data_IF_669196441514
#
_entry.id   IF_669196441514
#
_cell.length_a   1.000
_cell.length_b   1.000
_cell.length_c   1.000
_cell.angle_alpha   90.00
_cell.angle_beta   90.00
_cell.angle_gamma   90.00
#
_symmetry.space_group_name_H-M   'P 1'
#
loop_
_entity.id
_entity.type
_entity.pdbx_description
1 polymer ?
#
# COMPACT_ATOMS: atom_id res chain seq x y z
N UNK A 1 -8.55 -11.67 -7.47
CA UNK A 1 -8.43 -10.60 -6.73
C UNK A 1 -7.53 -9.50 -7.98
N UNK A 2 -7.90 -8.36 -8.52
CA UNK A 2 -6.89 -7.41 -8.74
C UNK A 2 -5.45 -7.31 -8.50
N UNK A 3 -4.22 -7.65 -8.52
CA UNK A 3 -3.31 -7.16 -7.87
C UNK A 3 -2.54 -6.29 -8.55
N UNK A 4 -1.42 -5.58 -7.70
CA UNK A 4 -0.53 -4.86 -8.10
C UNK A 4 0.57 -5.79 -8.66
N UNK A 5 1.33 -5.62 -9.42
CA UNK A 5 2.38 -6.74 -9.71
C UNK A 5 3.21 -7.19 -8.15
N UNK A 6 2.60 -8.28 -8.38
CA UNK A 6 3.38 -9.27 -7.68
C UNK A 6 2.87 -9.30 -6.09
N UNK A 7 1.91 -8.68 -6.08
CA UNK A 7 1.68 -8.61 -4.70
C UNK A 7 0.10 -9.82 -4.16
N UNK A 8 0.64 -10.66 -4.96
CA UNK A 8 -0.77 -12.06 -4.74
C UNK A 8 -0.63 -12.41 -3.53
N UNK A 9 0.53 -12.42 -2.45
CA UNK A 9 0.26 -13.04 -0.78
C UNK A 9 0.15 -11.47 -0.12
N UNK A 10 0.27 -10.40 -0.75
CA UNK A 10 -0.28 -9.33 0.08
C UNK A 10 -1.79 -8.86 0.44
N UNK A 11 -2.04 -9.56 -1.35
CA UNK A 11 -3.87 -9.28 -1.17
C UNK A 11 -4.82 -10.53 -0.21
N UNK A 12 -4.11 -11.66 -0.42
CA UNK A 12 -4.73 -13.06 0.09
C UNK A 12 -5.07 -12.66 1.72
N UNK A 13 -3.88 -11.40 2.30
CA UNK A 13 -4.05 -11.58 3.72
C UNK A 13 -4.71 -10.62 4.11
N UNK A 14 -5.12 -9.37 3.57
CA UNK A 14 -6.04 -8.41 3.53
C UNK A 14 -7.15 -8.62 4.18
N UNK A 15 -8.22 -9.79 3.86
CA UNK A 15 -8.87 -9.88 4.18
C UNK A 15 -9.19 -10.35 6.13
N UNK A 16 -8.04 -11.21 6.08
CA UNK A 16 -7.09 -11.24 7.55
C UNK A 16 -7.75 -10.02 8.54
N UNK A 17 -6.56 -9.02 8.24
CA UNK A 17 -7.36 -7.29 8.89
C UNK A 17 -8.21 -6.86 8.72
N UNK A 18 -8.92 -7.28 7.69
CA UNK A 18 -10.60 -6.94 8.14
C UNK A 18 -11.80 -7.70 9.39
N UNK A 19 -11.48 -8.85 9.06
CA UNK A 19 -12.09 -9.49 9.89
C UNK A 19 -11.71 -9.49 11.50
N UNK A 20 -10.46 -9.07 11.88
CA UNK A 20 -10.11 -8.26 13.24
C UNK A 20 -10.46 -6.89 13.48
N UNK A 21 -10.25 -6.34 12.36
CA UNK A 21 -11.27 -4.97 12.46
C UNK A 21 -12.71 -5.32 12.30
N UNK A 22 -13.37 -5.69 11.80
CA UNK A 22 -14.66 -5.30 11.33
C UNK A 22 -15.19 -6.32 12.63
N UNK A 23 -14.91 -7.58 12.85
CA UNK A 23 -15.60 -8.57 13.45
C UNK A 23 -15.53 -8.71 15.08
N UNK A 24 -13.97 -8.39 15.20
CA UNK A 24 -13.43 -8.40 16.35
C UNK A 24 -13.26 -7.15 17.17
N UNK A 25 -13.74 -6.32 16.39
CA UNK A 25 -13.79 -5.22 16.87
C UNK A 25 -12.63 -4.22 17.54
N UNK A 26 -11.19 -4.94 16.89
CA UNK A 26 -10.13 -4.32 17.07
C UNK A 26 -9.48 -2.81 16.46
N UNK A 27 -8.58 -2.04 16.81
CA UNK A 27 -8.13 -0.72 16.09
C UNK A 27 -7.78 -1.12 15.09
N UNK A 28 -7.43 -0.50 13.66
CA UNK A 28 -7.14 -0.78 12.65
C UNK A 28 -5.30 -1.23 12.39
N UNK A 29 -4.64 -0.55 13.96
CA UNK A 29 -3.43 -0.67 14.13
C UNK A 29 -3.32 -2.14 14.52
N UNK A 30 -4.29 -2.59 15.60
CA UNK A 30 -4.32 -4.03 15.92
C UNK A 30 -3.87 -5.01 14.90
N UNK A 31 -5.12 -4.68 14.24
CA UNK A 31 -5.84 -5.73 13.06
C UNK A 31 -4.66 -5.78 11.75
N UNK A 32 -4.27 -4.64 11.71
CA UNK A 32 -3.33 -5.10 10.67
C UNK A 32 -2.02 -6.08 11.49
N UNK A 33 -1.45 -5.25 12.85
CA UNK A 33 -0.23 -6.26 13.50
C UNK A 33 -0.74 -7.92 13.76
N UNK A 34 -2.03 -7.99 14.12
CA UNK A 34 -1.98 -9.17 14.06
C UNK A 34 -2.13 -10.10 12.97
N UNK A 35 -2.66 -9.41 11.87
CA UNK A 35 -2.90 -10.10 10.32
C UNK A 35 -1.36 -10.83 9.61
N UNK A 36 -0.23 -9.72 10.13
CA UNK A 36 1.02 -10.23 9.26
C UNK A 36 1.97 -11.04 10.16
N UNK A 37 2.78 -11.24 9.51
CA UNK A 37 3.89 -12.42 9.97
C UNK A 37 4.97 -11.23 11.21
N UNK A 38 5.50 -10.27 10.99
CA UNK A 38 6.11 -9.09 11.15
C UNK A 38 5.61 -8.76 12.35
N UNK A 39 4.19 -8.33 12.37
CA UNK A 39 3.20 -8.16 13.41
C UNK A 39 4.01 -6.56 13.82
N UNK A 40 3.67 -5.65 12.22
CA UNK A 40 4.08 -4.22 12.16
C UNK A 40 2.62 -4.12 12.36
N UNK A 41 2.95 -2.35 12.85
CA UNK A 41 1.38 -1.77 12.33
C UNK A 41 1.97 -0.67 11.75
N UNK A 42 0.70 0.22 11.19
CA UNK A 42 1.46 1.29 10.16
C UNK A 42 2.85 1.91 10.35
N UNK A 43 2.58 2.41 11.43
CA UNK A 43 3.85 3.50 11.58
C UNK A 43 4.75 2.93 11.20
N UNK A 44 5.27 1.47 12.02
CA UNK A 44 6.32 0.55 11.59
C UNK A 44 6.42 0.10 10.39
N UNK A 45 5.52 -0.20 9.60
CA UNK A 45 5.78 -0.99 8.13
C UNK A 45 5.82 0.71 7.66
N UNK A 46 5.24 1.26 7.89
CA UNK A 46 5.95 3.04 7.35
C UNK A 46 7.57 3.40 7.55
N UNK A 47 7.98 3.03 8.79
CA UNK A 47 9.25 3.59 8.99
C UNK A 47 9.79 2.28 8.28
N UNK A 48 9.96 1.15 8.31
CA UNK A 48 10.54 0.21 7.61
C UNK A 48 10.85 0.51 6.01
N UNK A 49 9.53 0.45 5.41
CA UNK A 49 9.59 1.29 3.99
C UNK A 49 10.58 2.73 4.01
N UNK A 50 10.40 3.62 4.75
CA UNK A 50 11.10 4.94 4.34
C UNK A 50 12.60 4.84 4.31
N UNK A 51 13.15 3.70 6.12
CA UNK A 51 14.61 3.45 5.76
C UNK A 51 14.90 2.17 4.81
N UNK A 52 14.02 1.53 4.11
CA UNK A 52 14.57 0.36 2.77
C UNK A 52 15.37 1.29 1.84
N UNK A 53 16.29 0.76 1.31
CA UNK A 53 17.10 0.96 -0.49
C UNK A 53 16.36 1.66 -1.51
N UNK A 54 15.27 0.91 -1.72
CA UNK A 54 14.36 1.15 -2.43
C UNK A 54 13.43 2.25 -2.52
N UNK A 55 12.62 2.59 -1.74
CA UNK A 55 12.62 4.09 -0.73
C UNK A 55 13.33 5.23 -1.18
N UNK A 56 15.04 5.06 -0.89
CA UNK A 56 15.75 6.55 -0.77
C UNK A 56 16.39 6.64 -2.05
N UNK A 57 15.74 5.55 -2.89
CA UNK A 57 16.51 5.62 -4.27
C UNK A 57 15.35 6.41 -5.61
N UNK A 58 14.04 6.24 -4.81
CA UNK A 58 13.19 6.70 -5.58
C UNK A 58 12.43 5.62 -6.21
N UNK A 59 12.59 4.33 -5.85
CA UNK A 59 12.72 2.75 -6.58
C UNK A 59 11.22 2.26 -6.24
N UNK A 60 10.42 1.65 -7.29
CA UNK A 60 8.92 1.14 -6.81
C UNK A 60 9.71 0.16 -5.41
N UNK A 61 8.09 -0.58 -4.44
CA UNK A 61 8.28 -1.41 -3.43
C UNK A 61 8.80 -2.63 -4.50
N UNK A 62 9.33 -3.46 -4.71
CA UNK A 62 9.50 -4.90 -5.23
C UNK A 62 9.16 -5.59 -4.62
N UNK A 63 9.28 -7.40 -4.67
CA UNK A 63 10.00 -8.13 -4.31
C UNK A 63 10.75 -8.57 -4.68
N UNK A 64 11.45 -8.93 -4.22
CA UNK A 64 13.03 -9.26 -4.80
C UNK A 64 13.24 -10.87 -5.29
N UNK A 65 12.49 -10.80 -6.38
CA UNK A 65 12.32 -12.49 -6.45
C UNK A 65 13.42 -13.28 -6.77
N UNK A 66 14.46 -12.62 -7.19
CA UNK A 66 16.20 -13.31 -7.72
C UNK A 66 16.49 -13.49 -6.38
N UNK A 67 16.37 -13.11 -4.93
CA UNK A 67 17.09 -13.97 -4.39
C UNK A 67 15.85 -14.57 -3.54
N UNK A 68 14.77 -15.15 -4.14
CA UNK A 68 13.98 -15.99 -3.21
C UNK A 68 14.84 -17.48 -2.60
N UNK A 69 15.69 -17.84 -2.65
CA UNK A 69 16.78 -18.79 -1.82
C UNK A 69 17.08 -18.11 -0.54
N UNK A 70 16.78 -16.61 -0.26
CA UNK A 70 16.83 -16.54 0.75
C UNK A 70 15.81 -15.82 1.85
N UNK A 71 14.55 -16.69 1.59
CA UNK A 71 13.07 -16.54 2.13
C UNK A 71 13.35 -16.54 3.56
N UNK A 72 14.19 -17.11 4.42
CA UNK A 72 14.33 -16.84 5.66
C UNK A 72 15.37 -14.89 6.32
N UNK A 73 15.75 -14.29 5.26
CA UNK A 73 16.51 -12.93 5.81
C UNK A 73 15.17 -12.07 6.20
N UNK A 74 14.30 -11.99 6.33
CA UNK A 74 12.92 -10.89 6.66
C UNK A 74 12.37 -9.98 5.58
N UNK A 75 12.99 -9.92 4.66
CA UNK A 75 13.31 -8.85 3.26
C UNK A 75 11.66 -8.80 2.86
N UNK A 76 11.13 -10.81 2.58
CA UNK A 76 10.12 -10.93 1.78
C UNK A 76 8.93 -10.73 2.83
N UNK A 77 9.04 -10.96 4.33
CA UNK A 77 8.35 -10.61 5.58
C UNK A 77 7.63 -9.26 5.48
N UNK A 78 9.12 -8.28 5.40
CA UNK A 78 8.90 -7.24 5.34
C UNK A 78 8.18 -6.35 4.31
N UNK A 79 8.30 -6.76 3.23
CA UNK A 79 7.47 -6.52 1.75
C UNK A 79 5.95 -6.84 2.00
N UNK A 80 5.45 -7.83 2.12
CA UNK A 80 4.31 -8.55 2.72
C UNK A 80 3.80 -7.64 3.81
N UNK A 81 4.11 -6.87 4.92
CA UNK A 81 3.69 -6.16 5.81
C UNK A 81 3.68 -4.78 5.13
N UNK A 82 4.51 -4.17 4.65
CA UNK A 82 4.70 -2.53 4.04
C UNK A 82 3.33 -2.94 2.49
N UNK A 83 3.65 -4.09 2.01
CA UNK A 83 2.18 -3.94 0.77
C UNK A 83 0.59 -4.43 1.61
N UNK A 84 0.49 -4.80 2.64
CA UNK A 84 -0.74 -4.77 3.01
C UNK A 84 -0.74 -3.83 3.99
N UNK A 85 -0.14 -2.33 4.42
CA UNK A 85 -0.38 -1.23 4.76
C UNK A 85 -1.14 -0.53 3.70
N UNK A 86 -0.74 -0.49 2.49
CA UNK A 86 -0.72 0.68 1.60
C UNK A 86 -2.81 -0.07 1.41
N UNK A 87 -3.03 -1.11 0.89
CA UNK A 87 -4.40 -1.27 1.23
C UNK A 87 -5.24 -1.02 2.05
N UNK A 88 -4.84 -1.07 3.72
CA UNK A 88 -5.78 -0.82 4.71
C UNK A 88 -5.07 0.78 5.22
N UNK A 89 -4.34 1.16 4.63
CA UNK A 89 -4.51 2.83 4.94
C UNK A 89 -5.65 3.27 3.88
N UNK A 90 -6.30 2.63 3.21
CA UNK A 90 -7.59 3.29 1.93
C UNK A 90 -8.85 2.73 2.94
N UNK A 91 -8.54 1.87 3.60
CA UNK A 91 -9.50 0.78 4.59
C UNK A 91 -10.14 2.26 5.83
N UNK A 92 -8.71 2.76 6.37
CA UNK A 92 -8.27 3.30 7.45
C UNK A 92 -8.83 4.92 7.36
N UNK A 93 -8.10 5.35 6.35
CA UNK A 93 -8.79 6.70 5.75
C UNK A 93 -10.19 6.65 5.09
N UNK A 94 -10.44 5.94 4.78
CA UNK A 94 -12.13 5.99 3.76
C UNK A 94 -13.07 5.03 3.92
N UNK A 95 -12.60 3.73 4.26
CA UNK A 95 -13.65 2.97 4.67
C UNK A 95 -13.03 1.05 3.96
N UNK A 96 -13.38 0.34 4.54
CA UNK A 96 -13.45 -1.35 3.86
C UNK A 96 -14.56 -0.91 2.90
N UNK A 97 -15.55 -0.59 2.84
CA UNK A 97 -16.67 -0.45 2.11
C UNK A 97 -15.82 0.29 0.47
N UNK A 98 -15.18 1.38 1.24
CA UNK A 98 -14.53 1.80 -0.22
C UNK A 98 -13.22 1.18 -0.97
N UNK A 99 -12.44 0.54 -0.04
CA UNK A 99 -11.72 -0.43 -0.48
C UNK A 99 -12.28 -1.36 -1.24
N UNK A 100 -13.37 -1.79 -0.63
CA UNK A 100 -13.98 -2.92 -2.03
C UNK A 100 -15.01 -2.89 -2.97
N UNK A 101 -15.00 -0.96 -3.02
CA UNK A 101 -15.90 -0.65 -4.46
C UNK A 101 -14.66 -0.64 -5.32
N UNK A 102 -13.35 0.01 -5.07
CA UNK A 102 -12.12 -0.06 -5.62
C UNK A 102 -11.93 -1.82 -6.52
N UNK A 103 -11.87 -2.26 -5.21
CA UNK A 103 -11.04 -3.73 -5.75
C UNK A 103 -12.72 -4.11 -6.57
N UNK A 104 -14.04 -4.08 -6.21
CA UNK A 104 -15.09 -4.45 -6.97
C UNK A 104 -15.30 -4.10 -8.36
N UNK A 105 -14.43 -3.26 -8.76
CA UNK A 105 -14.64 -2.72 -9.83
C UNK A 105 -13.44 -3.52 -10.65
N UNK A 106 -12.98 -4.10 -10.34
CA UNK A 106 -11.65 -5.20 -11.69
C UNK A 106 -12.69 -6.00 -11.30
N UNK A 107 -13.67 -6.70 -10.25
CA UNK A 107 -14.32 -8.28 -10.74
C UNK A 107 -15.04 -8.34 -11.78
N UNK A 108 -15.87 -6.62 -11.88
CA UNK A 108 -17.21 -6.24 -13.25
C UNK A 108 -16.41 -6.17 -14.20
N UNK A 109 -15.23 -5.16 -13.91
CA UNK A 109 -15.07 -4.78 -15.47
C UNK A 109 -14.71 -6.24 -16.44
N UNK A 110 -14.18 -7.46 -15.38
CA UNK A 110 -12.46 -8.03 -15.93
C UNK A 110 -11.66 -7.48 -16.47
N UNK A 111 -11.30 -6.66 -16.06
CA UNK A 111 -10.12 -5.49 -16.17
C UNK A 111 -8.75 -6.54 -15.69
N UNK A 112 -8.78 -7.94 -15.25
CA UNK A 112 -7.35 -8.67 -14.73
C UNK A 112 -6.97 -9.24 -16.29
N UNK A 113 -5.76 -8.91 -16.83
CA UNK A 113 -4.81 -8.93 -17.57
C UNK A 113 -4.00 -9.59 -16.39
N UNK A 114 -3.54 -10.91 -16.53
CA UNK A 114 -2.61 -11.49 -16.04
C UNK A 114 -0.91 -11.48 -16.39
N UNK A 115 -1.04 -11.20 -17.94
CA UNK A 115 -0.29 -10.68 -18.73
C UNK A 115 0.52 -9.54 -18.47
N UNK A 116 -0.09 -8.03 -18.41
CA UNK A 116 0.27 -7.20 -18.47
C UNK A 116 1.33 -6.80 -17.46
N UNK A 117 2.45 -6.29 -18.50
CA UNK A 117 3.74 -5.59 -17.75
C UNK A 117 3.04 -4.47 -16.31
N UNK A 118 4.04 -4.61 -15.57
CA UNK A 118 3.55 -3.85 -14.21
C UNK A 118 3.00 -2.58 -13.86
N UNK A 119 4.03 -1.87 -14.88
CA UNK A 119 3.75 -0.25 -14.97
C UNK A 119 2.02 0.09 -15.16
N UNK A 120 1.66 -0.84 -16.17
CA UNK A 120 -0.06 -0.95 -16.37
C UNK A 120 -0.80 -1.16 -16.00
N UNK A 121 -0.56 -1.96 -14.94
CA UNK A 121 -1.46 -2.51 -13.68
C UNK A 121 -1.11 -1.52 -12.82
N UNK A 122 -0.46 -0.92 -12.66
CA UNK A 122 -0.32 0.05 -11.50
C UNK A 122 -1.15 1.44 -11.75
N UNK A 123 -0.64 1.45 -13.08
CA UNK A 123 -1.90 2.68 -13.67
C UNK A 123 -3.66 2.58 -13.57
N UNK A 124 -3.88 1.32 -13.94
CA UNK A 124 -5.44 1.06 -13.71
C UNK A 124 -5.64 1.19 -12.24
N UNK A 125 -5.32 0.61 -11.41
CA UNK A 125 -5.23 0.66 -10.17
C UNK A 125 -5.05 2.07 -9.36
N UNK A 126 -4.60 2.93 -9.74
CA UNK A 126 -4.32 3.73 -9.15
C UNK A 126 -5.44 5.04 -9.79
N UNK A 127 -5.45 4.98 -11.19
CA UNK A 127 -6.58 5.60 -11.87
C UNK A 127 -8.10 4.93 -11.47
N UNK A 128 -8.22 3.49 -11.44
CA UNK A 128 -9.54 2.94 -11.10
C UNK A 128 -9.84 3.63 -8.85
N UNK A 129 -8.93 3.36 -8.41
CA UNK A 129 -9.14 3.91 -6.85
C UNK A 129 -9.60 5.54 -7.18
N UNK A 130 -8.33 6.30 -7.86
CA UNK A 130 -8.92 7.95 -7.67
C UNK A 130 -10.20 8.19 -8.57
N UNK A 131 -10.57 7.84 -9.44
CA UNK A 131 -12.06 7.64 -10.35
C UNK A 131 -13.26 7.81 -9.08
N UNK A 132 -13.22 6.16 -8.73
CA UNK A 132 -13.77 5.56 -7.15
C UNK A 132 -13.77 6.59 -5.78
N UNK A 133 -13.04 7.28 -5.78
CA UNK A 133 -12.46 8.33 -4.56
C UNK A 133 -13.18 9.75 -5.27
N UNK A 134 -12.56 10.05 -6.51
CA UNK A 134 -13.24 11.45 -7.08
C UNK A 134 -11.80 12.39 -6.66
N UNK A 135 -10.50 11.89 -5.91
CA UNK A 135 -9.32 12.43 -5.68
C UNK A 135 -8.52 12.14 -6.19
N UNK A 136 -7.09 12.64 -6.15
CA UNK A 136 -5.56 12.22 -6.77
C UNK A 136 -5.48 11.19 -5.59
N UNK A 137 -5.58 9.70 -5.84
CA UNK A 137 -4.56 9.11 -5.01
C UNK A 137 -3.55 8.69 -5.27
N UNK A 138 -2.88 9.33 -6.56
CA UNK A 138 -1.41 8.92 -6.55
C UNK A 138 -0.43 9.36 -5.79
N UNK A 139 -0.78 10.09 -4.73
CA UNK A 139 0.37 10.41 -3.63
C UNK A 139 0.80 9.71 -2.87
N UNK A 140 -0.39 9.14 -2.29
CA UNK A 140 -0.79 7.25 -1.24
C UNK A 140 -0.21 6.18 -1.60
N UNK A 141 -0.16 5.80 -3.12
CA UNK A 141 0.31 4.87 -3.92
C UNK A 141 2.05 5.21 -3.94
N UNK A 142 2.53 6.13 -4.38
CA UNK A 142 3.87 6.91 -4.32
C UNK A 142 4.76 6.62 -2.91
N UNK A 143 3.98 6.73 -2.06
CA UNK A 143 4.38 7.04 -0.72
C UNK A 143 4.82 5.32 -0.26
N UNK A 144 3.68 4.52 -1.10
CA UNK A 144 3.72 2.95 -0.52
C UNK A 144 4.59 2.45 -1.83
N UNK A 145 5.34 3.02 -2.86
CA UNK A 145 6.57 2.73 -3.64
C UNK A 145 5.49 2.05 -5.15
N UNK A 146 4.11 2.35 -5.39
CA UNK A 146 3.98 2.14 -6.41
C UNK A 146 3.48 3.45 -7.61
N UNK A 147 4.29 3.53 -8.08
CA UNK A 147 4.72 4.79 -9.32
C UNK A 147 3.44 4.73 -10.01
N UNK A 148 3.15 5.75 -10.68
CA UNK A 148 2.35 6.32 -11.82
C UNK A 148 3.10 6.62 -12.81
N UNK A 149 2.76 6.31 -14.20
CA UNK A 149 3.56 6.55 -15.07
C UNK A 149 3.03 8.17 -14.88
N UNK A 150 4.06 9.09 -15.72
CA UNK A 150 4.50 10.24 -16.02
C UNK A 150 2.98 10.78 -16.91
N UNK A 151 2.41 10.10 -17.27
CA UNK A 151 0.75 10.48 -18.22
C UNK A 151 -0.17 10.28 -17.42
N UNK A 152 -0.61 9.34 -16.79
CA UNK A 152 -1.46 9.15 -15.33
C UNK A 152 -1.39 9.84 -14.59
N UNK A 153 0.20 10.81 -13.64
CA UNK A 153 0.47 11.96 -13.11
C UNK A 153 -0.52 13.05 -13.53
N UNK A 154 0.20 13.73 -14.61
CA UNK A 154 -0.46 14.74 -15.76
C UNK A 154 -1.72 14.91 -15.71
N UNK A 155 -2.61 13.41 -16.03
CA UNK A 155 -4.33 13.59 -15.74
C UNK A 155 -4.85 13.76 -14.29
N UNK A 156 -4.31 12.81 -13.17
CA UNK A 156 -4.70 13.08 -11.60
C UNK A 156 -4.77 14.32 -11.52
N UNK A 157 -3.35 15.23 -11.71
CA UNK A 157 -3.28 16.43 -11.04
C UNK A 157 -4.39 17.47 -11.36
N UNK A 158 -4.85 17.29 -12.38
CA UNK A 158 -6.35 17.88 -12.29
C UNK A 158 -7.65 17.89 -11.62
N UNK A 159 -7.49 16.89 -10.49
CA UNK A 159 -8.14 16.00 -9.64
C UNK A 159 -7.94 16.78 -8.03
N UNK A 160 -8.96 17.02 -7.44
CA UNK A 160 -7.61 17.66 -5.92
C UNK A 160 -7.31 16.38 -5.39
N UNK A 161 -6.64 16.82 -4.62
CA UNK A 161 -6.32 15.87 -3.50
C UNK A 161 -5.77 16.02 -2.17
N UNK A 162 -7.11 15.04 -1.68
CA UNK A 162 -7.98 14.97 0.05
C UNK A 162 -6.43 15.43 1.11
N UNK A 163 -7.13 15.95 1.94
CA UNK A 163 -6.30 16.43 3.13
C UNK A 163 -5.80 15.31 4.04
N UNK A 164 -6.74 14.43 4.19
CA UNK A 164 -6.72 13.29 4.86
C UNK A 164 -5.48 12.40 4.46
N UNK A 165 -5.35 12.03 3.18
CA UNK A 165 -3.84 11.46 2.73
C UNK A 165 -2.67 12.64 3.47
N UNK A 166 -2.95 14.41 2.95
CA UNK A 166 -1.61 14.77 3.21
C UNK A 166 -0.99 14.74 4.37
N UNK A 167 -2.12 14.66 5.79
CA UNK A 167 -2.06 14.48 6.83
C UNK A 167 -1.03 13.26 7.16
N UNK A 168 -2.33 12.13 6.47
CA UNK A 168 -1.19 10.86 6.62
C UNK A 168 -0.10 10.75 6.34
N UNK A 169 0.37 11.71 5.34
CA UNK A 169 1.86 11.39 4.64
C UNK A 169 2.34 12.13 5.46
N UNK A 170 2.24 13.46 5.97
CA UNK A 170 3.09 14.37 6.99
C UNK A 170 3.17 13.76 8.25
N UNK A 171 2.03 12.66 8.59
CA UNK A 171 2.42 11.75 10.14
C UNK A 171 3.60 10.86 9.73
N UNK A 172 3.74 9.84 8.75
CA UNK A 172 4.55 9.10 8.43
C UNK A 172 5.94 9.51 8.16
N UNK A 173 6.04 10.91 7.54
CA UNK A 173 6.96 11.86 7.76
C UNK A 173 8.16 12.10 9.18
N UNK A 174 6.58 12.52 10.39
CA UNK A 174 6.86 12.92 11.26
C UNK A 174 7.77 11.96 12.14
N UNK A 175 7.38 10.62 12.04
CA UNK A 175 7.88 9.76 12.87
C UNK A 175 9.13 9.03 12.80
N UNK A 176 10.41 9.57 11.73
CA UNK A 176 11.51 9.26 10.83
C UNK A 176 12.36 10.37 12.06
N UNK A 177 12.86 9.89 12.47
CA UNK A 177 14.10 10.17 13.19
C UNK A 177 14.65 10.98 13.10
N UNK A 178 15.31 12.30 12.98
CA UNK A 178 15.89 13.68 12.80
C UNK A 178 17.48 13.32 13.41
N UNK A 179 17.95 12.30 14.33
CA UNK A 179 19.00 12.19 14.91
C UNK A 179 19.27 10.80 15.26
N UNK A 180 20.32 10.38 15.54
CA UNK A 180 20.79 8.58 16.44
C UNK A 180 19.87 9.16 17.72
N UNK A 181 19.92 10.33 18.31
CA UNK A 181 19.67 9.87 20.06
C UNK A 181 18.40 9.29 19.93
N UNK A 182 17.44 9.36 18.97
CA UNK A 182 16.25 8.83 19.18
C UNK A 182 16.48 6.99 19.66
N UNK A 183 17.47 7.02 19.09
CA UNK A 183 18.25 4.92 18.49
C UNK A 183 18.82 4.17 19.75
N UNK A 184 18.81 5.33 20.72
CA UNK A 184 19.17 4.61 22.08
C UNK A 184 18.16 3.92 22.86
#
# INVERSE_FOLDING_TARGET
PPTLHEEHETIVNLPAVAVYNQVFGQSMEDALRYSNQQRLNFDEAALDWILSPPFRSGERMEIDLVNYDNYLDGRQLAYQTRGHAKYADIAKLYSWEKLGEINGYFYQERIINPFANNSYQDDIYISAASEKMNINMAPLFDFWGVLASDNLVSELETRPTDDKIKERLLHYRSIVPLDNDAFQ
#
